data_IF_779649653648
#
_entry.id   IF_779649653648
#
_cell.length_a   1.000
_cell.length_b   1.000
_cell.length_c   1.000
_cell.angle_alpha   90.00
_cell.angle_beta   90.00
_cell.angle_gamma   90.00
#
_symmetry.space_group_name_H-M   'P 1'
#
loop_
_entity.id
_entity.type
_entity.pdbx_description
1 polymer ?
#
# COMPACT_ATOMS: atom_id res chain seq x y z
N UNK A 1 -67.20 -4.96 -41.64
CA UNK A 1 -67.36 -5.79 -40.12
C UNK A 1 -66.27 -4.57 -38.84
N UNK A 2 -66.41 -3.79 -38.04
CA UNK A 2 -65.94 -3.41 -37.18
C UNK A 2 -65.35 -2.27 -37.26
N UNK A 3 -65.28 -0.85 -37.26
CA UNK A 3 -65.46 -0.24 -36.16
C UNK A 3 -64.22 1.08 -35.31
N UNK A 4 -64.17 2.06 -35.69
CA UNK A 4 -63.81 3.11 -34.50
C UNK A 4 -62.91 3.18 -33.44
N UNK A 5 -62.15 3.78 -33.50
CA UNK A 5 -62.03 5.48 -32.60
C UNK A 5 -61.06 6.05 -32.41
N UNK A 6 -60.96 7.50 -33.48
CA UNK A 6 -59.98 8.93 -32.85
C UNK A 6 -59.90 8.91 -30.97
N UNK A 7 -58.79 8.72 -30.68
CA UNK A 7 -58.39 9.98 -29.06
C UNK A 7 -57.25 10.04 -29.35
N UNK A 8 -57.16 11.26 -29.78
CA UNK A 8 -56.23 12.55 -28.99
C UNK A 8 -56.21 12.39 -27.93
N UNK A 9 -55.12 12.02 -27.08
CA UNK A 9 -55.16 12.32 -25.51
C UNK A 9 -53.62 12.47 -25.27
N UNK A 10 -53.86 13.92 -25.00
CA UNK A 10 -52.85 15.03 -23.81
C UNK A 10 -52.45 13.57 -23.12
N UNK A 11 -51.16 13.97 -23.12
CA UNK A 11 -50.65 13.70 -22.02
C UNK A 11 -49.34 14.97 -21.51
N UNK A 12 -49.50 15.82 -20.46
CA UNK A 12 -48.30 15.95 -20.19
C UNK A 12 -47.31 16.17 -19.94
N UNK A 13 -46.78 17.33 -19.58
CA UNK A 13 -45.00 17.83 -19.36
C UNK A 13 -44.86 16.98 -18.18
N UNK A 14 -43.83 16.09 -18.01
CA UNK A 14 -43.14 16.05 -17.03
C UNK A 14 -41.59 16.42 -17.23
N UNK A 15 -41.37 17.47 -16.86
CA UNK A 15 -40.20 17.87 -16.66
C UNK A 15 -39.02 17.62 -15.29
N UNK A 16 -38.37 16.25 -16.38
CA UNK A 16 -37.59 15.34 -15.27
C UNK A 16 -36.10 16.31 -15.38
N UNK A 17 -35.92 17.19 -14.45
CA UNK A 17 -34.85 17.64 -14.52
C UNK A 17 -34.19 16.81 -13.74
N UNK A 18 -32.83 16.45 -14.67
CA UNK A 18 -32.31 15.46 -14.20
C UNK A 18 -30.76 16.41 -13.74
N UNK A 19 -31.36 16.85 -12.33
CA UNK A 19 -29.56 17.74 -11.31
C UNK A 19 -29.11 16.19 -10.96
N UNK A 20 -27.93 15.40 -12.00
CA UNK A 20 -27.35 14.98 -11.52
C UNK A 20 -25.94 16.04 -10.80
N UNK A 21 -26.47 16.67 -9.69
CA UNK A 21 -25.33 17.14 -8.65
C UNK A 21 -24.87 16.02 -7.33
N UNK A 22 -24.20 15.80 -7.76
CA UNK A 22 -23.77 14.83 -7.03
C UNK A 22 -21.52 15.08 -7.21
N UNK A 23 -21.52 16.34 -6.50
CA UNK A 23 -19.63 16.18 -6.04
C UNK A 23 -18.92 14.91 -6.05
N UNK A 24 -18.26 14.36 -6.49
CA UNK A 24 -16.96 13.88 -6.12
C UNK A 24 -15.70 14.83 -6.41
N UNK A 25 -15.68 15.78 -4.74
CA UNK A 25 -14.71 16.22 -4.72
C UNK A 25 -12.98 15.63 -5.56
N UNK A 26 -12.39 16.78 -5.87
CA UNK A 26 -10.98 16.34 -6.12
C UNK A 26 -10.63 15.63 -4.57
N UNK A 27 -10.30 14.10 -4.53
CA UNK A 27 -9.16 13.74 -4.09
C UNK A 27 -7.88 13.84 -4.27
N UNK A 28 -7.46 15.22 -3.94
CA UNK A 28 -6.31 15.05 -3.40
C UNK A 28 -6.28 13.60 -1.70
N UNK A 29 -5.14 12.52 -2.12
CA UNK A 29 -5.55 11.44 -1.03
C UNK A 29 -4.65 12.56 -0.06
N UNK A 30 -5.53 12.24 0.90
CA UNK A 30 -5.09 12.70 2.76
C UNK A 30 -4.16 12.26 3.18
N UNK A 31 -3.73 12.31 4.18
CA UNK A 31 -3.14 11.48 4.80
C UNK A 31 -4.00 10.68 5.57
N UNK A 32 -3.32 9.33 5.91
CA UNK A 32 -4.41 8.46 6.74
C UNK A 32 -4.80 8.67 7.90
N UNK A 33 -6.07 8.21 8.48
CA UNK A 33 -6.53 8.56 9.75
C UNK A 33 -5.79 7.91 10.61
N UNK A 34 -5.02 6.56 10.32
CA UNK A 34 -4.42 6.19 11.29
C UNK A 34 -3.55 6.93 11.92
N UNK A 35 -3.28 6.58 13.23
CA UNK A 35 -2.15 7.45 13.95
C UNK A 35 -0.82 6.41 13.79
N UNK A 36 0.55 6.67 13.59
CA UNK A 36 1.69 5.36 13.63
C UNK A 36 1.50 4.63 14.35
N UNK A 37 1.35 5.01 15.45
CA UNK A 37 1.02 3.83 16.69
C UNK A 37 0.02 2.88 16.06
N UNK A 38 -1.05 3.25 15.56
CA UNK A 38 -2.26 2.37 15.17
C UNK A 38 -1.77 1.72 14.14
N UNK A 39 -0.29 2.19 13.01
CA UNK A 39 0.02 1.48 11.71
C UNK A 39 0.90 -0.05 12.30
N UNK A 40 1.73 0.55 13.72
CA UNK A 40 2.49 -0.28 13.98
C UNK A 40 1.35 -1.01 14.67
N UNK A 41 0.29 -0.94 15.45
CA UNK A 41 -0.31 -2.18 16.00
C UNK A 41 -1.08 -3.29 14.62
N UNK A 42 -1.22 -2.87 14.05
CA UNK A 42 -1.58 -3.36 12.40
C UNK A 42 -0.53 -4.63 12.13
N UNK A 43 0.62 -3.59 11.87
CA UNK A 43 2.08 -4.19 11.54
C UNK A 43 1.89 -5.62 12.10
N UNK A 44 2.38 -5.58 13.66
CA UNK A 44 2.49 -6.58 14.74
C UNK A 44 1.05 -7.53 14.47
N UNK A 45 -0.13 -7.45 13.70
CA UNK A 45 -1.10 -8.38 13.86
C UNK A 45 -0.57 -9.34 12.59
N UNK A 46 -0.22 -8.77 11.09
CA UNK A 46 0.72 -9.25 10.56
C UNK A 46 1.66 -10.60 10.75
N UNK A 47 2.05 -9.76 11.62
CA UNK A 47 3.54 -10.99 12.34
C UNK A 47 3.06 -12.02 12.68
N UNK A 48 3.93 -13.36 12.46
CA UNK A 48 3.67 -14.87 12.07
C UNK A 48 2.76 -15.44 11.51
N UNK A 49 1.57 -14.73 10.05
CA UNK A 49 1.07 -15.25 9.28
C UNK A 49 1.56 -14.80 8.08
N UNK A 50 0.95 -15.73 6.82
CA UNK A 50 1.16 -15.77 5.79
C UNK A 50 0.12 -14.58 4.69
N UNK A 51 0.76 -13.62 3.97
CA UNK A 51 -0.19 -12.84 3.11
C UNK A 51 -0.29 -12.73 1.95
N UNK A 52 -1.16 -12.88 1.00
CA UNK A 52 -1.33 -13.62 0.10
C UNK A 52 -2.97 -12.30 -0.56
N UNK A 53 -2.25 -10.88 -0.76
CA UNK A 53 -2.86 -10.07 -1.27
C UNK A 53 -3.48 -9.98 -2.21
N UNK A 54 -3.03 -10.18 -3.48
CA UNK A 54 -3.49 -10.59 -4.90
C UNK A 54 -4.03 -11.94 -5.36
N UNK A 55 -3.11 -13.28 -4.34
CA UNK A 55 -4.20 -14.37 -5.08
C UNK A 55 -2.81 -14.88 -6.42
N UNK A 56 -1.82 -13.85 -6.46
CA UNK A 56 -1.40 -14.40 -6.97
C UNK A 56 0.51 -15.10 -6.41
N UNK A 57 1.18 -16.32 -7.12
CA UNK A 57 2.55 -16.40 -6.55
C UNK A 57 2.45 -16.51 -4.77
N UNK A 58 1.40 -16.21 -4.08
CA UNK A 58 1.70 -16.89 -2.87
C UNK A 58 1.94 -15.96 -1.64
N UNK A 59 2.99 -16.00 -0.83
CA UNK A 59 3.54 -15.42 -0.20
C UNK A 59 4.48 -14.58 -0.10
N UNK A 60 4.49 -12.91 -1.15
CA UNK A 60 5.22 -12.49 -1.76
C UNK A 60 5.35 -11.34 -0.27
N UNK A 61 7.10 -10.63 -0.59
CA UNK A 61 7.57 -9.06 -0.11
C UNK A 61 6.14 -8.34 -0.11
N UNK A 62 5.74 -7.79 -1.01
CA UNK A 62 4.76 -6.77 -1.55
C UNK A 62 3.80 -7.03 -1.10
N UNK A 63 2.79 -8.56 -0.94
CA UNK A 63 1.67 -8.64 -0.49
C UNK A 63 1.49 -8.05 0.95
N UNK A 64 2.57 -8.56 1.65
CA UNK A 64 2.63 -8.02 2.94
C UNK A 64 2.60 -6.24 3.53
N UNK A 65 2.90 -5.80 2.82
CA UNK A 65 3.00 -4.33 1.82
C UNK A 65 1.89 -3.76 1.68
N UNK A 66 1.12 -4.67 0.68
CA UNK A 66 0.09 -3.92 0.46
C UNK A 66 -1.25 -4.42 1.38
N UNK A 67 -0.96 -5.26 2.50
CA UNK A 67 -2.02 -5.77 3.53
C UNK A 67 -1.97 -4.25 4.75
N UNK A 68 -0.27 -3.92 4.94
CA UNK A 68 -0.54 -2.20 5.62
C UNK A 68 -1.12 -1.35 4.49
N UNK A 69 -0.29 -1.37 3.33
CA UNK A 69 -0.82 -0.09 2.62
C UNK A 69 -2.44 0.38 2.42
N UNK A 70 -3.26 -0.95 1.83
CA UNK A 70 -4.73 -1.07 2.21
C UNK A 70 -5.84 -0.67 2.91
N UNK A 71 -5.13 -0.82 5.00
CA UNK A 71 -5.22 -0.73 6.07
C UNK A 71 -5.24 1.03 5.93
N UNK A 72 -4.03 1.21 5.68
CA UNK A 72 -3.69 2.70 5.97
C UNK A 72 -4.41 4.03 4.72
N UNK A 73 -4.81 3.50 3.39
CA UNK A 73 -5.13 4.58 2.93
C UNK A 73 -6.77 3.63 2.11
N UNK A 74 -6.83 2.08 2.59
CA UNK A 74 -7.71 1.85 1.52
C UNK A 74 -7.62 1.15 -0.14
N UNK A 75 -6.83 1.20 -0.40
CA UNK A 75 -6.19 0.80 -1.68
C UNK A 75 -4.70 -0.15 -1.77
N UNK A 76 -4.21 -0.78 -2.56
CA UNK A 76 -2.99 -1.17 -2.71
C UNK A 76 -2.15 -0.07 -3.75
N UNK A 77 -1.01 -0.56 -3.45
CA UNK A 77 0.52 -0.30 -4.06
C UNK A 77 0.08 -0.64 -5.38
N UNK A 78 0.92 -0.11 -6.69
CA UNK A 78 1.27 -0.44 -8.17
C UNK A 78 3.20 -0.86 -7.98
N UNK A 79 2.88 -1.58 -9.20
CA UNK A 79 4.52 -2.18 -9.23
C UNK A 79 3.97 -3.57 -10.02
N UNK A 80 4.86 -3.98 -11.19
CA UNK A 80 5.02 -5.41 -11.66
C UNK A 80 5.89 -6.08 -10.39
N UNK A 81 6.63 -5.36 -9.85
CA UNK A 81 7.33 -5.68 -8.92
C UNK A 81 8.03 -4.89 -7.77
N UNK A 82 8.85 -5.43 -6.44
CA UNK A 82 8.91 -4.40 -5.58
C UNK A 82 9.53 -3.26 -5.59
N UNK A 83 10.52 -3.19 -6.08
CA UNK A 83 11.16 -2.03 -7.02
C UNK A 83 10.78 -1.29 -7.66
N UNK A 84 9.56 -1.41 -8.03
CA UNK A 84 9.31 -0.25 -9.14
C UNK A 84 8.06 0.27 -8.14
N UNK A 85 7.79 0.32 -7.01
CA UNK A 85 7.04 0.82 -6.02
C UNK A 85 7.13 2.67 -6.20
N UNK A 86 8.56 3.04 -5.96
CA UNK A 86 8.77 4.25 -5.72
C UNK A 86 8.56 5.22 -7.08
N UNK A 87 8.79 4.42 -8.42
CA UNK A 87 8.54 5.20 -9.53
C UNK A 87 6.47 4.78 -10.27
N UNK A 88 6.73 3.24 -9.73
CA UNK A 88 4.56 3.46 -10.40
C UNK A 88 3.82 3.50 -9.21
N UNK A 89 4.08 4.23 -8.44
CA UNK A 89 3.25 5.38 -7.29
C UNK A 89 3.19 7.00 -7.23
N UNK A 90 1.83 7.28 -7.03
CA UNK A 90 1.92 8.41 -7.00
C UNK A 90 1.87 9.11 -5.47
N UNK A 91 3.03 8.86 -4.28
CA UNK A 91 2.88 9.43 -3.17
C UNK A 91 2.28 10.39 -2.45
N UNK A 92 1.89 11.91 -3.54
CA UNK A 92 1.03 13.07 -3.33
C UNK A 92 0.01 13.19 -2.45
N UNK A 93 0.28 13.97 -1.25
CA UNK A 93 -0.88 13.52 -0.01
C UNK A 93 -1.10 12.28 0.75
N UNK A 94 -0.09 11.53 0.48
CA UNK A 94 -0.23 9.42 1.12
C UNK A 94 0.75 9.75 1.74
N UNK A 95 2.35 9.99 1.15
CA UNK A 95 3.60 9.69 1.79
C UNK A 95 4.71 10.33 1.32
N UNK A 96 5.63 10.26 1.72
CA UNK A 96 7.25 10.99 1.31
C UNK A 96 7.82 10.12 1.20
N UNK A 97 8.69 9.98 0.08
CA UNK A 97 9.84 8.85 -0.31
C UNK A 97 10.91 9.71 0.10
N UNK A 98 11.70 8.87 0.80
CA UNK A 98 12.95 9.22 0.99
C UNK A 98 14.52 7.91 0.17
N UNK A 99 15.17 8.98 -0.11
CA UNK A 99 16.84 8.00 -0.37
C UNK A 99 17.20 7.65 0.78
N UNK A 100 17.93 6.68 1.19
CA UNK A 100 18.75 6.16 2.07
C UNK A 100 20.12 7.39 1.99
N UNK A 101 20.25 7.87 2.93
CA UNK A 101 21.22 8.74 2.69
C UNK A 101 22.30 8.65 4.47
N UNK A 102 23.02 9.03 4.56
CA UNK A 102 23.84 9.15 5.94
C UNK A 102 23.23 10.00 7.07
N UNK A 103 22.14 10.62 6.74
CA UNK A 103 21.70 11.43 7.27
C UNK A 103 19.71 11.33 7.80
N UNK A 104 20.09 10.35 6.72
CA UNK A 104 17.97 10.07 6.72
C UNK A 104 18.04 8.65 8.17
N UNK A 105 17.03 8.69 8.55
CA UNK A 105 16.78 7.92 9.74
C UNK A 105 15.46 7.27 9.53
N UNK A 106 15.22 5.83 9.30
CA UNK A 106 13.88 5.31 9.48
C UNK A 106 13.37 5.30 10.90
N UNK A 107 11.92 4.81 10.39
CA UNK A 107 11.22 5.35 11.70
C UNK A 107 10.58 4.01 11.67
N UNK A 108 9.91 3.31 11.89
CA UNK A 108 8.66 2.20 12.59
C UNK A 108 7.56 2.48 11.82
N UNK A 109 7.23 1.99 10.56
CA UNK A 109 5.47 2.28 10.08
C UNK A 109 6.69 2.89 8.58
N UNK A 110 7.73 3.42 8.34
CA UNK A 110 8.57 3.08 6.99
C UNK A 110 8.04 1.76 6.18
N UNK A 111 7.85 1.89 5.06
CA UNK A 111 7.51 1.27 3.89
C UNK A 111 9.68 1.30 3.59
N UNK A 112 9.95 0.16 3.39
CA UNK A 112 11.70 -0.13 2.86
C UNK A 112 11.46 -0.54 1.57
N UNK A 113 12.01 -0.50 0.31
CA UNK A 113 12.18 -0.62 -0.71
C UNK A 113 13.38 -0.90 -1.40
N UNK A 114 13.85 -2.45 -1.91
CA UNK A 114 14.81 -3.02 -2.24
C UNK A 114 15.20 -2.84 -3.68
N UNK A 115 16.41 -2.63 -4.26
CA UNK A 115 16.95 -2.58 -5.88
C UNK A 115 16.67 -3.95 -6.10
N UNK A 116 16.79 -4.50 -7.55
CA UNK A 116 17.03 -5.06 -8.23
C UNK A 116 17.66 -5.99 -7.88
N UNK A 117 18.84 -5.94 -6.90
CA UNK A 117 19.72 -6.66 -6.63
C UNK A 117 19.72 -7.60 -5.65
N UNK A 118 17.83 -7.61 -4.87
CA UNK A 118 17.17 -8.53 -4.52
C UNK A 118 16.05 -9.18 -5.34
N UNK A 119 15.77 -9.97 -4.23
CA UNK A 119 14.03 -10.88 -5.65
C UNK A 119 14.55 -11.28 -6.77
N UNK A 120 16.18 -12.15 -6.92
CA UNK A 120 15.91 -12.15 -8.31
C UNK A 120 15.88 -11.17 -9.58
N UNK A 121 15.98 -9.77 -9.21
CA UNK A 121 15.96 -8.72 -10.04
C UNK A 121 14.40 -7.81 -9.91
N UNK A 122 13.55 -8.75 -8.98
CA UNK A 122 12.53 -8.47 -8.69
C UNK A 122 12.75 -6.90 -7.76
N UNK A 123 13.32 -7.00 -7.18
CA UNK A 123 13.80 -6.28 -5.73
C UNK A 123 13.05 -7.21 -4.38
N UNK A 124 12.79 -6.44 -3.31
CA UNK A 124 12.25 -6.86 -1.97
C UNK A 124 11.23 -5.28 -1.57
N UNK A 125 10.49 -5.38 -0.18
CA UNK A 125 10.01 -4.78 0.23
C UNK A 125 9.66 -5.11 1.97
N UNK A 126 9.41 -4.22 2.55
CA UNK A 126 9.34 -4.91 3.72
C UNK A 126 8.57 -3.40 4.59
N UNK A 127 8.28 -3.88 6.05
CA UNK A 127 7.83 -2.63 6.73
C UNK A 127 8.92 -2.43 8.27
N UNK A 128 9.38 -1.28 8.37
CA UNK A 128 10.21 -0.87 9.28
C UNK A 128 9.25 -1.15 10.35
N UNK A 129 9.87 -1.71 11.76
CA UNK A 129 9.27 -1.93 12.53
C UNK A 129 10.63 -1.35 13.81
N UNK A 130 11.87 -0.83 13.73
CA UNK A 130 12.55 -0.64 15.04
C UNK A 130 13.52 0.41 13.62
N UNK A 131 13.45 1.62 13.64
CA UNK A 131 14.35 2.03 12.24
C UNK A 131 16.25 2.08 13.19
N UNK A 132 16.17 1.90 14.36
CA UNK A 132 17.74 2.63 14.96
C UNK A 132 17.54 1.08 15.93
N UNK A 133 17.88 -0.42 15.25
CA UNK A 133 17.65 -1.73 15.80
C UNK A 133 19.21 -2.12 16.86
N UNK A 134 20.27 -1.15 16.19
CA UNK A 134 21.61 -1.45 16.96
C UNK A 134 22.01 -0.51 17.54
N UNK A 135 21.36 0.70 17.55
CA UNK A 135 21.50 1.73 18.19
C UNK A 135 22.06 2.76 17.56
N UNK A 136 22.97 3.03 16.58
CA UNK A 136 23.59 3.51 16.26
C UNK A 136 23.45 4.07 14.39
N UNK A 137 22.00 3.58 13.88
CA UNK A 137 21.56 3.99 13.02
C UNK A 137 22.75 2.89 11.81
N UNK A 138 22.76 2.14 12.06
CA UNK A 138 23.59 0.79 11.15
C UNK A 138 22.77 -0.17 10.65
N UNK A 139 21.68 -0.29 11.89
CA UNK A 139 20.95 -1.34 11.04
C UNK A 139 19.27 -0.98 11.85
N UNK A 140 18.68 -1.36 11.09
CA UNK A 140 17.17 -1.42 11.23
C UNK A 140 16.53 -3.04 11.29
N UNK A 141 15.39 -3.11 12.02
CA UNK A 141 14.18 -4.20 11.49
C UNK A 141 13.19 -3.94 11.37
N UNK A 142 12.69 -4.99 10.17
CA UNK A 142 11.51 -4.80 9.38
C UNK A 142 10.54 -6.11 9.74
N UNK A 143 9.19 -6.18 9.22
CA UNK A 143 8.73 -7.15 9.13
C UNK A 143 8.74 -7.63 7.60
N UNK A 144 9.01 -8.71 7.38
CA UNK A 144 9.25 -9.11 5.59
C UNK A 144 8.72 -10.62 5.78
N UNK A 145 7.93 -10.75 4.46
CA UNK A 145 7.62 -12.24 4.03
C UNK A 145 8.28 -12.19 2.43
N UNK A 146 8.84 -13.28 2.34
CA UNK A 146 9.36 -14.21 1.41
C UNK A 146 11.02 -13.86 1.20
N UNK A 147 11.58 -13.21 2.55
CA UNK A 147 12.75 -12.58 2.84
C UNK A 147 13.92 -14.10 2.54
N UNK A 148 13.51 -15.69 2.58
CA UNK A 148 14.25 -16.53 2.79
C UNK A 148 13.69 -17.37 1.17
N UNK A 149 12.55 -16.75 0.47
CA UNK A 149 12.07 -17.73 -1.04
C UNK A 149 11.39 -18.55 -0.65
N UNK A 150 11.10 -18.67 1.25
CA UNK A 150 9.77 -19.47 0.82
C UNK A 150 8.39 -19.11 0.39
N UNK A 151 8.29 -17.90 -0.12
CA UNK A 151 6.84 -17.45 -0.52
C UNK A 151 5.89 -18.40 -1.22
N UNK A 152 6.38 -18.73 -2.64
CA UNK A 152 5.76 -19.57 -3.16
C UNK A 152 4.98 -20.92 -3.11
N UNK A 153 6.20 -21.23 -2.24
CA UNK A 153 5.75 -22.49 -1.57
C UNK A 153 4.66 -22.40 0.10
N UNK A 154 4.16 -21.38 0.21
CA UNK A 154 3.72 -20.89 1.45
C UNK A 154 3.83 -21.56 2.54
N UNK A 155 5.40 -21.34 2.56
CA UNK A 155 6.44 -21.88 3.93
C UNK A 155 7.03 -21.29 4.89
N UNK A 156 7.29 -19.31 4.68
CA UNK A 156 7.05 -18.76 5.14
C UNK A 156 6.14 -17.69 5.29
N UNK A 157 6.15 -17.65 6.66
CA UNK A 157 5.36 -17.01 7.29
C UNK A 157 5.87 -15.44 7.39
N UNK A 158 4.82 -13.91 7.42
CA UNK A 158 5.79 -12.83 7.95
C UNK A 158 6.63 -12.92 9.34
N UNK A 159 7.62 -12.25 8.79
CA UNK A 159 8.48 -12.28 10.26
C UNK A 159 9.74 -11.25 10.63
N UNK A 160 9.98 -11.07 11.50
CA UNK A 160 11.49 -9.96 12.15
C UNK A 160 12.47 -10.55 11.15
N UNK A 161 13.16 -9.67 10.29
CA UNK A 161 14.37 -9.67 9.77
C UNK A 161 15.43 -7.80 10.17
N UNK A 162 16.67 -8.53 10.46
CA UNK A 162 17.72 -7.47 10.79
C UNK A 162 18.09 -7.25 9.08
N UNK A 163 18.32 -5.76 8.80
CA UNK A 163 19.08 -5.25 7.80
C UNK A 163 19.96 -4.44 7.91
N UNK A 164 20.88 -4.24 7.20
CA UNK A 164 21.93 -3.29 7.37
C UNK A 164 21.52 -2.38 6.50
N UNK A 165 22.24 -0.74 6.91
CA UNK A 165 21.53 0.44 5.75
C UNK A 165 22.34 0.19 4.31
N UNK A 166 22.20 -0.70 3.40
CA UNK A 166 22.62 -0.52 2.17
C UNK A 166 22.15 0.69 1.55
N UNK A 167 23.05 0.80 0.51
CA UNK A 167 23.12 2.03 -0.36
C UNK A 167 21.99 2.09 -1.33
N UNK A 168 21.26 2.63 -2.43
CA UNK A 168 19.98 2.53 -2.97
C UNK A 168 18.76 1.92 -2.01
N UNK A 169 18.40 1.87 -1.19
CA UNK A 169 17.26 1.64 -0.16
C UNK A 169 16.61 2.91 -0.59
N UNK A 170 15.25 2.88 -0.74
CA UNK A 170 13.99 4.14 -0.69
C UNK A 170 13.41 3.64 0.23
N UNK A 171 12.77 4.33 1.09
CA UNK A 171 12.07 4.34 2.31
C UNK A 171 11.17 5.70 1.79
N UNK A 172 9.64 4.57 2.13
CA UNK A 172 8.22 5.61 1.41
C UNK A 172 7.78 5.50 3.26
N UNK A 173 7.67 6.80 3.71
CA UNK A 173 7.01 7.14 5.29
C UNK A 173 5.32 7.70 5.03
N UNK A 174 4.68 6.96 5.28
CA UNK A 174 2.93 7.18 5.24
C UNK A 174 3.03 8.57 6.17
N UNK A 175 1.99 9.28 5.50
CA UNK A 175 1.35 10.34 5.98
C UNK A 175 0.50 10.31 7.51
N UNK A 176 0.97 9.92 8.67
CA UNK A 176 0.31 9.59 9.88
C UNK A 176 -0.68 10.86 10.09
N UNK A 177 -2.04 10.22 10.78
CA UNK A 177 -3.08 11.17 11.51
C UNK A 177 -1.88 11.44 12.86
N UNK A 178 -2.17 12.79 13.33
CA UNK A 178 -1.52 13.11 14.97
C UNK A 178 -1.84 12.97 15.88
#
# INVERSE_FOLDING_TARGET
MFKYIFKISTFLIVAILYIFGINQSSNASAATNATQQDAINHVETLNGQGWDYDSEYGWQCFDLVNEQWDYLYGHGLKGDYAKDIPEENNFIGEATVYENTPNFKATAGDIVVFNENYGEGAGHTAIVTNGNYDGNYLQFQSLDQNWEGGGEDKTEVAHKVVHDYESELVFIRPHYNK
#
